data_IF_357254028308
#
_entry.id   IF_357254028308
#
_cell.length_a   1.000
_cell.length_b   1.000
_cell.length_c   1.000
_cell.angle_alpha   90.00
_cell.angle_beta   90.00
_cell.angle_gamma   90.00
#
_symmetry.space_group_name_H-M   'P 1'
#
loop_
_entity.id
_entity.type
_entity.pdbx_description
1 polymer ?
#
# COMPACT_ATOMS: atom_id res chain seq x y z
N UNK A 1 -4.82 19.56 5.02
CA UNK A 1 -5.32 18.37 4.13
C UNK A 1 -6.61 17.68 5.11
N UNK A 2 -7.82 17.18 4.80
CA UNK A 2 -8.87 16.45 5.03
C UNK A 2 -8.44 15.66 4.76
N UNK A 3 -9.27 14.49 5.42
CA UNK A 3 -9.05 12.92 5.73
C UNK A 3 -9.87 12.27 4.12
N UNK A 4 -11.51 13.08 3.58
CA UNK A 4 -11.84 13.04 2.43
C UNK A 4 -10.48 13.09 1.47
N UNK A 5 -10.08 13.85 1.45
CA UNK A 5 -9.17 14.67 0.08
C UNK A 5 -8.05 13.89 0.52
N UNK A 6 -7.19 13.07 1.29
CA UNK A 6 -6.21 12.17 1.49
C UNK A 6 -6.57 10.89 1.07
N UNK A 7 -7.91 10.64 0.86
CA UNK A 7 -8.67 9.05 0.44
C UNK A 7 -8.64 9.12 -0.69
N UNK A 8 -8.18 10.41 -1.54
CA UNK A 8 -8.43 10.14 -3.25
C UNK A 8 -7.24 9.67 -3.86
N UNK A 9 -6.14 9.96 -3.18
CA UNK A 9 -4.79 9.75 -2.94
C UNK A 9 -4.28 8.07 -3.04
N UNK A 10 -5.16 7.63 -1.83
CA UNK A 10 -4.90 6.47 -1.57
C UNK A 10 -5.26 5.64 0.00
N UNK A 11 -5.59 4.84 0.47
CA UNK A 11 -6.40 5.03 1.63
C UNK A 11 -5.31 3.67 2.85
N UNK A 12 -4.51 4.19 3.63
CA UNK A 12 -3.91 3.15 5.09
C UNK A 12 -5.55 3.01 5.76
N UNK A 13 -5.05 1.01 6.10
CA UNK A 13 -5.89 0.58 7.17
C UNK A 13 -5.25 0.70 8.30
N UNK A 14 -6.19 0.81 9.90
CA UNK A 14 -5.91 1.00 10.77
C UNK A 14 -5.65 -0.64 10.77
N UNK A 15 -4.36 -0.97 11.95
CA UNK A 15 -4.10 -2.28 12.18
C UNK A 15 -5.22 -3.15 12.99
N UNK A 16 -5.03 -4.30 13.37
CA UNK A 16 -5.72 -5.39 14.08
C UNK A 16 -4.87 -5.37 15.07
N UNK A 17 -5.17 -6.36 15.62
CA UNK A 17 -4.53 -7.52 16.76
C UNK A 17 -3.43 -8.32 16.21
N UNK A 18 -3.23 -8.75 15.05
CA UNK A 18 -2.39 -9.66 14.60
C UNK A 18 -1.48 -8.50 13.77
N UNK A 19 -1.19 -7.39 13.52
CA UNK A 19 -0.95 -6.15 12.42
C UNK A 19 -0.74 -5.15 13.47
N UNK A 20 -0.15 -5.04 14.04
CA UNK A 20 0.10 -3.63 15.05
C UNK A 20 0.58 -2.22 14.00
N UNK A 21 0.10 -1.22 14.08
CA UNK A 21 0.36 0.13 13.67
C UNK A 21 -0.81 0.16 12.32
N UNK A 22 -0.64 0.86 11.59
CA UNK A 22 -1.42 1.07 10.62
C UNK A 22 -0.67 0.02 9.27
N UNK A 23 -1.35 -0.11 8.39
CA UNK A 23 -1.37 -0.92 6.83
C UNK A 23 -1.19 -0.15 5.52
N UNK A 24 -0.48 -0.18 4.23
CA UNK A 24 -1.03 0.24 3.08
C UNK A 24 -0.77 -1.03 2.21
N UNK A 25 -1.72 -0.99 1.45
CA UNK A 25 -1.68 -2.51 0.77
C UNK A 25 -2.59 -2.14 -0.91
N UNK A 26 -2.19 -3.03 -1.92
CA UNK A 26 -2.54 -3.14 -3.25
C UNK A 26 -2.68 -4.35 -3.75
N UNK A 27 -3.11 -4.19 -4.73
CA UNK A 27 -4.05 -5.77 -5.43
C UNK A 27 -2.87 -7.00 -5.54
N UNK A 28 -3.03 -7.65 -4.92
CA UNK A 28 -1.84 -8.91 -4.85
C UNK A 28 -1.85 -9.70 -6.11
N UNK A 29 -2.52 -9.47 -6.94
CA UNK A 29 -3.07 -10.04 -8.50
C UNK A 29 -2.37 -9.25 -9.23
N UNK A 30 -1.77 -7.91 -8.61
CA UNK A 30 -0.57 -6.95 -9.70
C UNK A 30 0.77 -7.49 -9.18
N UNK A 31 1.08 -8.13 -7.95
CA UNK A 31 2.41 -8.52 -7.36
C UNK A 31 3.80 -9.21 -8.80
N UNK A 32 4.25 -8.21 -9.51
CA UNK A 32 4.66 -8.28 -10.59
C UNK A 32 5.79 -9.92 -10.48
N UNK A 33 6.80 -9.84 -9.55
CA UNK A 33 7.58 -11.42 -9.72
C UNK A 33 6.88 -12.57 -8.67
N UNK A 34 5.67 -11.86 -7.94
CA UNK A 34 5.08 -12.75 -7.25
C UNK A 34 3.55 -13.54 -8.17
N UNK A 35 3.14 -13.03 -9.15
CA UNK A 35 2.33 -13.18 -10.07
C UNK A 35 2.68 -14.55 -10.97
N UNK A 36 4.24 -14.30 -11.19
CA UNK A 36 4.91 -15.10 -12.08
C UNK A 36 5.68 -16.59 -11.02
N UNK A 37 5.70 -16.30 -9.84
CA UNK A 37 6.05 -17.34 -8.79
C UNK A 37 5.02 -18.09 -8.43
N UNK A 38 3.45 -17.39 -8.45
CA UNK A 38 2.70 -17.82 -8.40
C UNK A 38 2.24 -19.56 -9.06
N UNK A 39 3.31 -19.42 -10.10
CA UNK A 39 3.12 -20.38 -11.23
C UNK A 39 3.92 -21.90 -11.01
N UNK A 40 5.10 -21.30 -10.08
CA UNK A 40 5.71 -22.34 -10.11
C UNK A 40 5.56 -23.14 -8.79
N UNK A 41 5.35 -24.49 -9.02
CA UNK A 41 5.09 -25.48 -7.45
C UNK A 41 5.74 -25.37 -6.62
N UNK A 42 5.91 -25.03 -5.50
CA UNK A 42 6.83 -25.27 -4.47
C UNK A 42 7.65 -23.67 -3.95
N UNK A 43 6.96 -22.84 -4.73
CA UNK A 43 7.33 -21.10 -4.30
C UNK A 43 6.27 -20.99 -3.32
N UNK A 44 7.01 -19.86 -2.43
CA UNK A 44 5.98 -19.41 -1.42
C UNK A 44 5.20 -18.35 -2.09
N UNK A 45 4.65 -18.32 -3.31
CA UNK A 45 3.91 -17.22 -4.12
C UNK A 45 3.05 -18.15 -4.81
N UNK A 46 3.08 -19.42 -5.00
CA UNK A 46 2.19 -20.64 -5.42
C UNK A 46 0.96 -20.65 -4.59
N UNK A 47 0.92 -20.49 -3.10
CA UNK A 47 -0.22 -20.64 -2.50
C UNK A 47 -0.20 -18.80 -1.70
N UNK A 48 -0.35 -18.04 -2.54
CA UNK A 48 -0.02 -16.75 -1.53
C UNK A 48 -1.71 -16.36 -0.99
N UNK A 49 -1.37 -15.84 0.49
CA UNK A 49 -2.47 -16.34 1.39
C UNK A 49 -3.12 -15.01 1.34
N UNK A 50 -2.49 -13.52 0.30
CA UNK A 50 -3.51 -12.74 -0.10
C UNK A 50 -4.20 -12.25 -1.26
N UNK A 51 -3.72 -13.83 -2.51
CA UNK A 51 -4.75 -13.65 -3.36
C UNK A 51 -5.81 -14.65 -2.95
N UNK A 52 -5.73 -15.60 -2.19
CA UNK A 52 -6.64 -16.19 -1.01
C UNK A 52 -7.60 -15.53 -0.31
N UNK A 53 -7.05 -14.40 0.31
CA UNK A 53 -7.78 -13.44 0.90
C UNK A 53 -9.08 -12.63 0.19
N UNK A 54 -8.25 -11.74 -0.98
CA UNK A 54 -9.15 -11.13 -2.17
C UNK A 54 -9.73 -12.34 -2.66
N UNK A 55 -9.96 -13.36 -3.42
CA UNK A 55 -11.20 -13.88 -3.74
C UNK A 55 -11.60 -14.38 -2.52
N UNK A 56 -11.76 -14.64 -1.51
CA UNK A 56 -12.71 -14.61 -0.42
C UNK A 56 -13.95 -13.05 0.60
N UNK A 57 -12.90 -12.03 -0.21
CA UNK A 57 -13.58 -11.25 0.51
C UNK A 57 -13.21 -10.03 -0.42
N UNK A 58 -14.64 -9.23 -1.07
CA UNK A 58 -14.94 -8.66 -2.54
C UNK A 58 -14.68 -7.17 -1.57
N UNK A 59 -15.30 -7.04 -0.58
CA UNK A 59 -14.65 -5.51 0.06
C UNK A 59 -13.15 -5.45 0.31
N UNK A 60 -12.41 -6.54 0.33
CA UNK A 60 -10.57 -5.95 0.71
C UNK A 60 -10.20 -6.23 -0.73
N UNK A 61 -10.90 -7.08 -1.96
CA UNK A 61 -10.31 -6.72 -3.07
C UNK A 61 -10.52 -5.66 -3.96
N UNK A 62 -11.83 -5.23 -3.46
CA UNK A 62 -12.59 -3.97 -4.07
C UNK A 62 -11.64 -2.47 -3.61
N UNK A 63 -10.70 -2.59 -2.54
CA UNK A 63 -10.20 -1.82 -1.30
C UNK A 63 -8.33 -1.79 -1.93
N UNK A 64 -7.93 -2.90 -2.01
CA UNK A 64 -6.83 -2.87 -2.76
C UNK A 64 -6.67 -2.77 -3.93
N UNK A 65 -7.61 -3.15 -4.82
CA UNK A 65 -7.78 -2.51 -6.25
C UNK A 65 -7.84 -1.24 -6.76
N UNK A 66 -8.51 -0.74 -5.55
CA UNK A 66 -8.55 0.89 -5.30
C UNK A 66 -7.14 1.46 -5.32
N UNK A 67 -6.35 1.38 -4.16
CA UNK A 67 -5.21 1.88 -3.53
C UNK A 67 -3.84 1.97 -5.28
N UNK A 68 -4.24 0.19 -5.87
CA UNK A 68 -3.64 0.24 -6.97
C UNK A 68 -3.57 1.75 -8.09
N UNK A 69 -5.25 1.44 -8.36
CA UNK A 69 -5.40 2.30 -9.27
C UNK A 69 -5.42 3.90 -9.14
N UNK A 70 -5.27 4.19 -8.31
CA UNK A 70 -5.22 5.73 -7.27
C UNK A 70 -3.25 5.97 -7.42
N UNK A 71 -2.80 4.79 -7.23
CA UNK A 71 -1.32 5.12 -7.25
C UNK A 71 -1.00 5.24 -8.80
N UNK A 72 -1.44 4.72 -9.45
CA UNK A 72 -1.26 4.35 -11.16
C UNK A 72 -1.88 6.06 -11.56
N UNK A 73 -2.39 6.24 -11.58
CA UNK A 73 -3.03 7.70 -11.82
C UNK A 73 -2.41 8.86 -11.16
N UNK A 74 -1.87 8.92 -10.09
CA UNK A 74 -0.87 10.08 -9.60
C UNK A 74 -0.10 9.64 -9.93
N UNK A 75 0.94 8.89 -9.93
CA UNK A 75 2.43 8.53 -10.92
C UNK A 75 2.35 9.16 -12.34
N UNK A 76 1.28 8.91 -13.11
CA UNK A 76 0.64 9.52 -14.54
C UNK A 76 0.66 11.06 -14.36
N UNK A 77 0.67 11.93 -13.38
CA UNK A 77 0.51 12.96 -13.52
C UNK A 77 1.63 13.52 -13.07
N UNK A 78 2.89 12.57 -13.19
CA UNK A 78 4.19 13.08 -12.67
C UNK A 78 4.89 13.31 -11.28
N UNK A 79 5.59 14.33 -11.42
CA UNK A 79 6.12 14.46 -9.99
C UNK A 79 5.19 15.37 -8.83
N UNK A 80 4.13 16.03 -9.09
CA UNK A 80 3.21 16.69 -8.86
C UNK A 80 2.35 15.65 -8.27
N UNK A 81 1.64 14.87 -8.75
CA UNK A 81 1.26 12.94 -8.33
C UNK A 81 1.47 13.01 -7.24
N UNK A 82 2.50 12.47 -7.75
CA UNK A 82 4.05 11.78 -6.35
C UNK A 82 3.75 12.49 -5.01
N UNK A 83 4.15 13.93 -5.24
CA UNK A 83 4.18 14.73 -4.13
C UNK A 83 3.03 14.96 -3.29
N UNK A 84 1.73 14.75 -4.11
CA UNK A 84 0.51 15.11 -3.82
C UNK A 84 0.24 13.35 -2.85
N UNK A 85 0.41 12.28 -3.27
CA UNK A 85 0.25 10.70 -2.90
C UNK A 85 1.10 10.85 -1.52
N UNK A 86 2.55 11.23 -1.62
CA UNK A 86 2.97 11.06 -0.68
C UNK A 86 2.37 12.15 0.60
N UNK A 87 2.14 13.76 0.13
CA UNK A 87 1.63 14.34 1.50
C UNK A 87 0.64 13.33 1.95
N UNK A 88 -0.60 12.85 1.44
CA UNK A 88 -1.47 11.96 1.84
C UNK A 88 -1.33 10.60 2.89
N UNK A 89 -0.59 10.57 2.33
CA UNK A 89 0.26 9.30 2.88
C UNK A 89 0.70 9.52 4.78
N UNK A 90 1.57 10.64 4.43
CA UNK A 90 2.02 11.36 5.40
C UNK A 90 1.11 11.93 6.59
N UNK A 91 -0.03 12.74 5.84
CA UNK A 91 -1.03 13.32 6.70
C UNK A 91 -1.56 11.63 7.36
N UNK A 92 -2.08 11.12 6.90
CA UNK A 92 -3.04 10.05 7.17
C UNK A 92 -1.82 8.86 8.44
N UNK A 93 -0.69 8.73 8.30
CA UNK A 93 0.13 7.99 8.81
C UNK A 93 0.15 8.73 10.19
N UNK A 94 0.44 9.85 9.97
CA UNK A 94 0.60 11.01 11.62
C UNK A 94 -0.77 10.94 12.20
N UNK A 95 -1.72 11.07 11.50
CA UNK A 95 -2.99 11.53 11.94
C UNK A 95 -3.20 10.34 12.69
N UNK A 96 -3.02 9.04 12.25
CA UNK A 96 -3.12 7.96 13.21
C UNK A 96 -2.61 7.55 14.18
N UNK A 97 -1.33 8.12 14.99
CA UNK A 97 -0.72 8.19 15.43
C UNK A 97 -0.53 6.82 16.55
N UNK A 98 0.00 6.31 15.33
CA UNK A 98 0.56 4.65 15.47
C UNK A 98 2.06 5.15 15.56
N UNK A 99 2.86 3.67 16.31
CA UNK A 99 4.22 3.76 16.02
C UNK A 99 4.86 3.10 15.39
N UNK A 100 4.16 2.37 14.66
CA UNK A 100 4.64 1.50 13.22
C UNK A 100 3.59 1.37 11.85
N UNK A 101 4.02 1.32 10.77
CA UNK A 101 3.62 1.13 9.26
C UNK A 101 4.10 0.23 8.59
N UNK A 102 3.52 -0.96 8.40
CA UNK A 102 3.68 -1.83 6.83
C UNK A 102 3.25 -1.23 5.48
N UNK A 103 4.14 -1.37 4.83
CA UNK A 103 4.40 -1.26 3.27
C UNK A 103 3.62 -2.69 2.91
N UNK A 104 2.69 -3.10 2.01
CA UNK A 104 2.28 -4.03 1.46
C UNK A 104 2.20 -5.28 2.44
N UNK A 105 1.10 -5.38 3.09
CA UNK A 105 0.71 -6.66 3.88
C UNK A 105 -0.18 -7.03 2.78
N UNK A 106 -0.27 -6.51 2.01
CA UNK A 106 -1.01 -7.14 -0.03
C UNK A 106 -0.63 -6.66 -1.25
N UNK A 107 0.28 -7.19 -1.75
CA UNK A 107 0.82 -6.60 -3.03
C UNK A 107 2.30 -6.43 -2.92
N UNK A 108 2.97 -5.70 -3.86
CA UNK A 108 4.25 -5.59 -3.81
C UNK A 108 4.63 -4.23 -4.93
N UNK A 109 5.73 -3.64 -4.61
CA UNK A 109 6.30 -2.38 -5.30
C UNK A 109 6.38 -2.68 -7.09
N UNK A 110 5.41 -1.52 -7.35
CA UNK A 110 5.50 -1.19 -8.70
C UNK A 110 6.09 -0.99 -9.65
N UNK A 111 7.21 0.14 -8.76
CA UNK A 111 8.01 0.98 -9.60
C UNK A 111 9.25 0.98 -8.25
N UNK A 112 10.22 1.91 -9.52
CA UNK A 112 11.58 2.35 -8.20
C UNK A 112 10.74 4.19 -8.33
N UNK A 113 9.89 4.21 -8.63
CA UNK A 113 8.99 5.95 -8.33
C UNK A 113 8.11 5.56 -7.06
N UNK A 114 7.83 4.77 -7.46
CA UNK A 114 6.64 4.39 -5.60
C UNK A 114 8.03 4.07 -4.66
N UNK A 115 8.84 3.17 -4.62
CA UNK A 115 10.24 2.71 -3.64
C UNK A 115 10.38 4.60 -3.49
N UNK A 116 11.10 5.36 -4.06
CA UNK A 116 11.13 6.65 -3.81
C UNK A 116 10.32 7.64 -3.11
N UNK A 117 8.93 7.40 -3.63
CA UNK A 117 7.98 8.17 -2.76
C UNK A 117 7.68 7.63 -1.35
N UNK A 118 7.78 5.98 -1.06
CA UNK A 118 7.45 5.62 0.42
C UNK A 118 8.68 5.80 0.83
N UNK A 119 9.47 6.21 0.60
CA UNK A 119 10.99 6.79 1.10
C UNK A 119 10.76 7.83 1.55
N UNK A 120 10.34 8.44 1.16
CA UNK A 120 10.01 10.44 1.65
C UNK A 120 9.15 10.64 2.54
N UNK A 121 8.07 9.46 2.16
CA UNK A 121 6.99 9.57 3.63
C UNK A 121 7.41 9.10 4.78
N UNK A 122 8.38 7.97 4.82
CA UNK A 122 9.26 7.62 5.79
C UNK A 122 10.37 8.44 6.74
N UNK A 123 11.14 9.35 5.82
CA UNK A 123 11.95 10.64 5.91
C UNK A 123 10.75 11.58 6.82
N UNK A 124 9.54 11.90 5.98
CA UNK A 124 8.67 13.10 6.73
C UNK A 124 8.07 12.46 8.19
N UNK A 125 7.95 11.10 8.37
CA UNK A 125 7.35 10.63 9.63
C UNK A 125 8.33 9.71 10.70
N UNK A 126 9.68 10.57 11.16
CA UNK A 126 10.54 9.85 11.89
C UNK A 126 10.27 9.50 13.04
N UNK A 127 9.35 9.46 13.61
CA UNK A 127 8.73 8.58 14.77
C UNK A 127 8.38 7.47 14.67
N UNK A 128 7.85 6.95 13.21
CA UNK A 128 7.17 5.60 12.92
C UNK A 128 8.24 4.99 12.61
N UNK A 129 7.80 3.19 12.69
CA UNK A 129 9.05 2.51 12.04
C UNK A 129 8.22 2.52 11.08
N UNK A 130 8.94 1.91 10.14
CA UNK A 130 8.62 1.57 8.74
C UNK A 130 8.93 0.03 8.09
N UNK A 131 8.31 -0.91 7.70
CA UNK A 131 9.14 -2.00 7.39
C UNK A 131 7.87 -2.29 5.80
#
# INVERSE_FOLDING_TARGET
MLVKEAHEFGKISLGNTKMPGTTYAVDAFACITGSKLAKVEGSICNQCNMIRLQKLRPSVDKGYKKNLFKWKRWDNFGNLGKQMWIKAMVFQIFRAKVEEHRWFDSGDLQSLGMLLAIAEVARQTPLVKHW
#
